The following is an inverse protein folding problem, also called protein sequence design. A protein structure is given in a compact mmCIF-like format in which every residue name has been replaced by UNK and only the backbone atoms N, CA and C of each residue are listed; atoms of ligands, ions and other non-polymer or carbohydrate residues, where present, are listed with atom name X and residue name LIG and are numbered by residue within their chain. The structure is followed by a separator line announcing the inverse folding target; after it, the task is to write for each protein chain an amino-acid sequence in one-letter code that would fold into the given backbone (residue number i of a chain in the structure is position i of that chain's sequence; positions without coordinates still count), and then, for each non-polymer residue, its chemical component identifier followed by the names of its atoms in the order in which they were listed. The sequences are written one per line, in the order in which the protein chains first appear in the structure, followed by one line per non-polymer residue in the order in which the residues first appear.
data_IF_839000124657
#
_entry.id   IF_839000124657
#
_cell.length_a   1.000
_cell.length_b   1.000
_cell.length_c   1.000
_cell.angle_alpha   90.00
_cell.angle_beta   90.00
_cell.angle_gamma   90.00
#
_symmetry.space_group_name_H-M   'P 1'
#
loop_
_entity.id
_entity.type
_entity.pdbx_description
1 polymer ?
#
# COMPACT_ATOMS: atom_id res chain seq x y z
N UNK A 1 -18.27 -11.92 3.96
CA UNK A 1 -17.28 -11.77 3.25
C UNK A 1 -16.37 -12.56 2.88
N UNK A 2 -16.00 -12.69 1.37
CA UNK A 2 -14.89 -14.11 1.37
C UNK A 2 -13.44 -13.17 1.21
N UNK A 3 -12.60 -13.01 2.05
CA UNK A 3 -11.23 -12.88 2.13
C UNK A 3 -10.32 -12.94 0.50
N UNK A 4 -10.02 -11.89 -0.12
CA UNK A 4 -9.42 -12.19 -1.36
C UNK A 4 -8.20 -12.53 -0.31
N UNK A 5 -7.14 -14.06 -1.07
CA UNK A 5 -5.77 -13.97 -1.16
C UNK A 5 -5.42 -12.92 -1.97
N UNK A 6 -3.97 -12.17 -1.16
CA UNK A 6 -3.16 -11.40 -1.86
C UNK A 6 -2.39 -12.12 -3.26
N UNK A 7 -2.87 -11.45 -3.92
CA UNK A 7 -2.00 -11.58 -5.94
C UNK A 7 -0.39 -11.61 -5.73
N UNK A 8 -0.06 -12.99 -6.15
CA UNK A 8 1.38 -13.06 -6.11
C UNK A 8 2.46 -11.81 -6.27
N UNK A 9 2.30 -10.95 -7.17
CA UNK A 9 2.25 -9.90 -7.73
C UNK A 9 2.33 -8.26 -6.65
N UNK A 10 1.34 -8.87 -5.83
CA UNK A 10 1.39 -8.05 -4.91
C UNK A 10 2.02 -7.74 -3.28
N UNK A 11 2.08 -9.53 -3.14
CA UNK A 11 3.65 -10.05 -2.01
C UNK A 11 4.51 -9.70 -2.77
N UNK A 12 5.17 -9.97 -4.02
CA UNK A 12 6.36 -9.88 -4.50
C UNK A 12 6.68 -8.35 -4.58
N UNK A 13 5.90 -7.31 -4.76
CA UNK A 13 6.19 -5.83 -4.80
C UNK A 13 6.42 -5.27 -3.18
N UNK A 14 5.33 -5.88 -2.40
CA UNK A 14 5.86 -5.77 -0.59
C UNK A 14 7.05 -6.22 -0.55
N UNK A 15 7.50 -7.37 -1.05
CA UNK A 15 8.84 -7.98 -0.35
C UNK A 15 10.03 -7.26 -1.26
N UNK A 16 10.43 -6.62 -2.45
CA UNK A 16 11.19 -5.73 -2.64
C UNK A 16 11.25 -4.43 -2.00
N UNK A 17 10.07 -3.99 -1.67
CA UNK A 17 9.84 -2.72 -0.81
C UNK A 17 10.38 -3.06 0.83
N UNK A 18 10.44 -4.38 1.39
CA UNK A 18 10.85 -4.55 2.54
C UNK A 18 12.24 -4.64 2.74
N UNK A 19 12.90 -4.65 4.25
CA UNK A 19 14.27 -4.67 3.95
C UNK A 19 14.94 -4.22 3.51
N UNK A 20 14.90 -3.10 2.65
CA UNK A 20 15.86 -2.86 1.97
C UNK A 20 16.19 -0.90 2.65
N UNK A 21 17.21 -0.25 2.29
CA UNK A 21 17.88 0.69 2.88
C UNK A 21 16.59 1.78 2.83
N UNK A 22 17.07 2.76 3.21
CA UNK A 22 15.74 3.90 3.25
C UNK A 22 16.33 4.47 1.86
N UNK A 23 17.54 4.76 1.71
CA UNK A 23 17.62 5.26 0.07
C UNK A 23 17.25 4.44 -0.75
N UNK A 24 17.33 2.95 -0.89
CA UNK A 24 17.10 2.22 -1.90
C UNK A 24 15.42 2.20 -1.72
N UNK A 25 14.36 2.50 -0.80
CA UNK A 25 13.05 2.46 -0.91
C UNK A 25 12.82 4.11 -1.52
N UNK A 26 13.82 5.08 -1.14
CA UNK A 26 13.19 6.49 -1.60
C UNK A 26 13.50 6.36 -3.08
N UNK A 27 14.35 5.11 -3.48
CA UNK A 27 14.38 5.29 -5.30
C UNK A 27 13.26 4.54 -5.81
N UNK A 28 12.96 3.43 -5.34
CA UNK A 28 11.78 2.85 -6.00
C UNK A 28 10.34 3.53 -6.16
N UNK A 29 9.91 4.41 -4.89
CA UNK A 29 9.13 5.39 -4.77
C UNK A 29 9.53 5.98 -6.15
N UNK A 30 10.48 6.98 -6.56
CA UNK A 30 10.80 8.05 -7.12
C UNK A 30 10.81 7.23 -8.57
N UNK A 31 10.93 5.86 -8.96
CA UNK A 31 11.08 5.33 -9.62
C UNK A 31 9.48 4.50 -10.18
N UNK A 32 8.92 3.94 -9.15
CA UNK A 32 7.53 3.50 -9.28
C UNK A 32 6.60 4.11 -8.26
N UNK A 33 6.73 4.92 -7.60
CA UNK A 33 5.85 4.80 -6.48
C UNK A 33 4.26 4.72 -6.29
N UNK A 34 3.29 5.32 -7.61
CA UNK A 34 2.06 4.89 -7.74
C UNK A 34 1.67 3.74 -7.55
N UNK A 35 2.82 2.15 -7.99
CA UNK A 35 2.35 1.18 -8.40
C UNK A 35 2.84 0.39 -7.43
N UNK A 36 3.39 0.98 -5.73
CA UNK A 36 3.49 0.35 -4.75
C UNK A 36 2.31 0.63 -4.21
N UNK A 37 2.00 2.10 -4.21
CA UNK A 37 0.82 2.87 -3.25
C UNK A 37 -0.54 1.84 -3.92
N UNK A 38 -0.96 2.23 -5.06
CA UNK A 38 -1.76 1.07 -5.14
C UNK A 38 -1.67 -0.60 -4.77
N UNK A 39 -0.71 -0.95 -4.74
CA UNK A 39 -0.68 -2.41 -3.83
C UNK A 39 -0.90 -2.51 -2.50
N UNK A 40 -0.51 -1.26 -1.66
CA UNK A 40 -0.33 -1.23 -0.02
C UNK A 40 -1.81 -1.04 -0.40
N UNK A 41 -2.55 0.31 -1.13
CA UNK A 41 -4.38 0.60 -0.90
C UNK A 41 -4.97 -1.11 -1.27
N UNK A 42 -5.00 -2.16 -2.29
CA UNK A 42 -5.30 -2.65 -2.64
C UNK A 42 -5.40 -3.61 -1.21
N UNK A 43 -4.35 -4.05 -0.70
CA UNK A 43 -4.22 -5.11 -0.07
C UNK A 43 -4.70 -4.76 1.18
N UNK A 44 -4.60 -3.24 1.67
CA UNK A 44 -5.62 -2.70 2.99
C UNK A 44 -7.48 -2.47 2.85
N UNK A 45 -7.63 -3.11 1.24
CA UNK A 45 -9.12 -3.34 0.86
C UNK A 45 -9.73 -4.69 0.77
N UNK A 46 -8.94 -5.48 0.20
CA UNK A 46 -8.84 -6.78 0.22
C UNK A 46 -8.44 -7.93 0.96
N UNK A 47 -7.65 -7.52 1.99
CA UNK A 47 -7.36 -8.63 3.25
C UNK A 47 -7.66 -7.79 4.57
N UNK A 48 -8.31 -8.99 5.69
CA UNK A 48 -8.58 -8.27 6.79
C UNK A 48 -8.06 -8.88 7.80
N UNK A 49 -6.82 -9.62 7.65
CA UNK A 49 -6.19 -10.68 8.34
C UNK A 49 -5.39 -9.13 9.05
N UNK A 50 -5.35 -9.59 10.51
CA UNK A 50 -5.44 -8.02 11.48
C UNK A 50 -3.49 -8.21 11.56
N UNK A 51 -2.59 -8.96 11.36
CA UNK A 51 -1.05 -8.87 11.53
C UNK A 51 -0.71 -8.30 9.80
N UNK A 52 -1.73 -8.12 9.12
CA UNK A 52 -1.21 -8.30 7.77
C UNK A 52 -1.76 -6.69 7.06
N UNK A 53 -2.45 -6.47 7.63
CA UNK A 53 -2.85 -5.29 7.53
C UNK A 53 -2.59 -3.80 8.78
N UNK A 54 -1.73 -4.80 9.53
CA UNK A 54 -0.70 -3.79 10.95
C UNK A 54 0.25 -3.73 9.99
N UNK A 55 1.14 -4.74 9.36
CA UNK A 55 2.26 -4.82 8.66
C UNK A 55 2.46 -3.83 7.43
N UNK A 56 1.28 -3.71 6.83
CA UNK A 56 1.19 -2.67 5.60
C UNK A 56 1.11 -1.54 6.25
N UNK A 57 0.20 -1.43 7.03
CA UNK A 57 -0.17 0.42 8.00
C UNK A 57 1.72 0.69 8.37
N UNK A 58 2.50 -0.34 8.90
CA UNK A 58 3.08 -0.11 9.14
C UNK A 58 4.58 0.36 8.19
N UNK A 59 4.49 -0.34 6.80
CA UNK A 59 4.95 0.03 5.88
C UNK A 59 4.99 1.18 5.38
N UNK A 60 3.92 1.90 5.41
CA UNK A 60 2.93 3.49 5.27
C UNK A 60 3.31 4.13 5.96
N UNK A 61 3.59 4.17 7.10
CA UNK A 61 4.21 5.15 8.23
C UNK A 61 5.39 5.23 8.36
N UNK A 62 6.33 4.40 8.06
CA UNK A 62 7.69 4.56 7.56
C UNK A 62 8.14 5.65 6.64
N UNK A 63 7.16 5.13 5.63
CA UNK A 63 7.23 5.46 3.42
C UNK A 63 7.05 6.99 4.29
N UNK A 64 5.99 7.73 5.07
CA UNK A 64 5.33 8.90 5.15
C UNK A 64 6.23 9.64 6.32
N UNK A 65 7.05 8.74 7.05
CA UNK A 65 8.03 9.35 8.11
C UNK A 65 9.09 9.87 7.20
N UNK A 66 9.59 9.02 6.33
CA UNK A 66 10.94 8.71 5.18
C UNK A 66 10.86 10.23 4.94
N UNK A 67 9.61 10.47 4.35
CA UNK A 67 9.79 11.92 3.56
C UNK A 67 8.20 11.87 3.40
N UNK A 68 7.02 13.45 4.22
CA UNK A 68 6.20 13.26 4.38
C UNK A 68 5.87 14.11 2.71
N UNK A 69 6.10 14.45 2.41
CA UNK A 69 5.76 14.07 0.55
C UNK A 69 5.37 14.14 -0.40
N UNK A 70 5.22 12.21 0.16
CA UNK A 70 5.52 10.59 -0.23
C UNK A 70 3.65 11.04 -0.63
N UNK A 71 3.19 11.46 0.94
CA UNK A 71 1.79 11.61 0.84
C UNK A 71 0.70 11.24 -0.75
N UNK A 72 1.63 12.23 -1.66
CA UNK A 72 1.09 12.46 -2.94
C UNK A 72 0.98 11.92 -3.53
N UNK A 73 1.27 10.63 -3.48
CA UNK A 73 1.23 9.18 -4.05
C UNK A 73 0.22 8.85 -3.88
N UNK A 74 -0.44 9.00 -2.82
CA UNK A 74 -2.04 8.28 -2.47
C UNK A 74 -3.25 9.42 -3.00
N UNK A 75 -2.65 10.74 -3.61
CA UNK A 75 -3.70 11.66 -4.36
C UNK A 75 -4.11 10.85 -5.60
N UNK A 76 -3.96 9.77 -6.19
CA UNK A 76 -3.56 9.16 -7.43
C UNK A 76 -5.07 8.79 -7.42
N UNK A 77 -5.79 9.30 -8.52
CA UNK A 77 -7.42 9.28 -8.73
C UNK A 77 -7.92 7.50 -9.46
N UNK A 78 -6.57 6.90 -9.67
CA UNK A 78 -6.90 5.96 -10.30
C UNK A 78 -7.48 4.84 -8.90
N UNK A 79 -6.93 5.55 -7.74
CA UNK A 79 -7.31 4.68 -6.01
C UNK A 79 -8.73 5.14 -5.86
N UNK A 80 -9.03 6.06 -6.31
CA UNK A 80 -10.34 6.22 -6.07
C UNK A 80 -11.68 5.47 -6.84
N UNK A 81 -11.47 4.14 -6.24
CA UNK A 81 -12.17 3.32 -7.38
C UNK A 81 -14.05 3.55 -6.32
N UNK A 82 -14.83 3.33 -7.29
CA UNK A 82 -16.65 3.90 -6.86
C UNK A 82 -16.82 3.59 -5.42
N UNK A 83 -16.86 4.12 -4.47
CA UNK A 83 -17.54 4.12 -3.22
C UNK A 83 -16.61 3.66 -2.05
N UNK A 84 -15.64 4.69 -2.36
CA UNK A 84 -14.83 4.46 -0.42
C UNK A 84 -15.77 4.01 0.98
N UNK A 85 -16.92 4.61 0.83
CA UNK A 85 -17.72 3.82 1.86
C UNK A 85 -18.41 2.35 1.61
N UNK A 86 -18.35 2.04 1.08
CA UNK A 86 -19.01 0.21 0.61
C UNK A 86 -19.20 -0.12 1.83
N UNK A 87 -17.59 -0.33 1.93
CA UNK A 87 -17.70 -1.30 3.33
C UNK A 87 -18.52 -0.74 4.62
N UNK A 88 -18.92 0.25 4.42
CA UNK A 88 -19.32 0.68 5.87
C UNK A 88 -21.21 1.20 5.53
N UNK A 89 -21.80 0.78 4.55
CA UNK A 89 -22.67 1.35 3.80
C UNK A 89 -23.40 -0.02 3.79
N UNK A 90 -23.39 -1.03 3.89
CA UNK A 90 -23.87 -2.76 4.35
C UNK A 90 -24.55 -2.73 5.89
#
# INVERSE_FOLDING_TARGET
MSTKLISGTSLQLIRRYDHRSESHRAQLLDDDGPAYVRVFVRVLRDIFKEDTVEYVLALIDEMLEGNPKRARLFHDKTLADEDTYEPFLS
#
